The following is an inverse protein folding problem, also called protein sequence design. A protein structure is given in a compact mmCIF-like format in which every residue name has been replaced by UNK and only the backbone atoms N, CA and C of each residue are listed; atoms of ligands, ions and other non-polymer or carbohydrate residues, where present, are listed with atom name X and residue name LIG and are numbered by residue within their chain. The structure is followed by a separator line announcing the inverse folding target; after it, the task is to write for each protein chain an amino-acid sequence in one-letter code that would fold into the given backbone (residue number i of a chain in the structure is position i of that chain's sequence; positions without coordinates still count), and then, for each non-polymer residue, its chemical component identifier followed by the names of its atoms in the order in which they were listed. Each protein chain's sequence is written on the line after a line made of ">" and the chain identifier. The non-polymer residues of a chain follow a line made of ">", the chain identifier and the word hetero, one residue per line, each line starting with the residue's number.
data_IF_523339751565
#
_entry.id   IF_523339751565
#
_cell.length_a   1.000
_cell.length_b   1.000
_cell.length_c   1.000
_cell.angle_alpha   90.00
_cell.angle_beta   90.00
_cell.angle_gamma   90.00
#
_symmetry.space_group_name_H-M   'P 1'
#
loop_
_entity.id
_entity.type
_entity.pdbx_description
1 polymer ?
#
# COMPACT_ATOMS: atom_id res chain seq x y z
N UNK A 1 -11.80 -14.79 2.39
CA UNK A 1 -12.04 -13.44 3.25
C UNK A 1 -10.81 -13.52 3.94
N UNK A 2 -9.91 -12.86 4.11
CA UNK A 2 -8.77 -12.28 4.82
C UNK A 2 -9.15 -12.42 6.39
N UNK A 3 -8.64 -13.66 6.90
CA UNK A 3 -8.65 -13.45 8.57
C UNK A 3 -7.78 -12.55 8.94
N UNK A 4 -8.65 -11.36 9.56
CA UNK A 4 -8.30 -10.43 10.55
C UNK A 4 -7.08 -9.25 9.28
N UNK A 5 -7.89 -8.24 8.80
CA UNK A 5 -7.74 -7.27 7.97
C UNK A 5 -6.73 -5.95 9.20
N UNK A 6 -5.77 -6.36 8.52
CA UNK A 6 -4.30 -5.10 9.01
C UNK A 6 -4.29 -3.62 8.20
N UNK A 7 -4.62 -2.48 9.07
CA UNK A 7 -4.58 -1.82 7.93
C UNK A 7 -3.45 -0.76 9.00
N UNK A 8 -2.60 0.06 8.86
CA UNK A 8 -1.79 1.11 9.40
C UNK A 8 -2.53 2.56 10.05
N UNK A 9 -3.25 2.87 9.35
CA UNK A 9 -3.91 3.95 9.51
C UNK A 9 -5.43 4.06 9.25
N UNK A 10 -6.36 4.06 9.74
CA UNK A 10 -7.74 4.29 8.87
C UNK A 10 -8.39 5.80 9.24
N UNK A 11 -8.96 6.43 8.24
CA UNK A 11 -9.29 7.62 8.64
C UNK A 11 -10.51 8.18 7.74
N UNK A 12 -11.59 8.31 7.88
CA UNK A 12 -12.35 9.34 6.89
C UNK A 12 -12.74 7.97 5.73
N UNK A 13 -12.99 6.87 5.69
CA UNK A 13 -13.00 5.62 5.03
C UNK A 13 -11.27 5.32 3.93
N UNK A 14 -10.33 5.94 4.18
CA UNK A 14 -8.84 5.69 3.66
C UNK A 14 -7.81 5.11 4.48
N UNK A 15 -8.02 3.81 3.95
CA UNK A 15 -6.98 2.70 4.54
C UNK A 15 -5.38 3.41 4.08
N UNK A 16 -4.77 4.17 4.87
CA UNK A 16 -2.86 4.38 4.78
C UNK A 16 -2.10 3.52 5.07
N UNK A 17 -1.17 2.97 4.07
CA UNK A 17 -0.22 1.71 4.69
C UNK A 17 1.20 2.66 4.31
N UNK A 18 2.18 2.18 5.40
CA UNK A 18 3.11 3.14 5.27
C UNK A 18 4.84 1.90 4.92
N UNK A 19 5.74 2.41 4.26
CA UNK A 19 6.34 1.79 3.63
C UNK A 19 8.14 2.58 4.15
N UNK A 20 8.93 2.04 4.82
CA UNK A 20 10.43 3.06 4.93
C UNK A 20 10.94 2.19 3.93
N UNK A 21 12.03 3.15 3.45
CA UNK A 21 13.06 2.77 2.76
C UNK A 21 12.54 2.11 1.23
N UNK A 22 13.23 1.42 0.39
CA UNK A 22 13.12 1.33 -1.06
C UNK A 22 11.98 -0.07 -1.27
N UNK A 23 10.66 -0.43 -1.53
CA UNK A 23 9.96 -1.24 -1.64
C UNK A 23 10.00 -1.91 -2.54
N UNK A 24 10.03 -3.22 -2.74
CA UNK A 24 9.99 -4.25 -4.10
C UNK A 24 8.68 -4.81 -3.87
N UNK A 25 7.96 -5.28 -5.04
CA UNK A 25 7.07 -6.35 -5.39
C UNK A 25 7.41 -7.84 -5.02
N UNK A 26 6.95 -8.20 -3.59
CA UNK A 26 7.34 -9.00 -2.76
C UNK A 26 5.89 -10.00 -3.34
N UNK A 27 5.75 -11.29 -2.54
CA UNK A 27 4.67 -11.88 -2.81
C UNK A 27 3.76 -11.41 -1.42
N UNK A 28 5.07 -11.01 -0.57
CA UNK A 28 3.80 -10.49 0.71
C UNK A 28 3.24 -9.03 0.46
N UNK A 29 4.00 -8.17 -0.40
CA UNK A 29 3.91 -7.19 -0.91
C UNK A 29 2.42 -7.49 -1.96
N UNK A 30 2.42 -7.71 -2.73
CA UNK A 30 1.17 -8.58 -3.60
C UNK A 30 0.03 -8.92 -2.51
N UNK A 31 0.06 -9.72 -1.95
CA UNK A 31 -1.14 -9.71 -0.96
C UNK A 31 -1.38 -8.65 -0.40
N UNK A 32 -0.98 -7.81 0.25
CA UNK A 32 -1.80 -6.33 0.78
C UNK A 32 -2.04 -5.60 -0.37
N UNK A 33 -1.80 -5.88 -1.25
CA UNK A 33 -2.70 -5.01 -2.72
C UNK A 33 -3.52 -5.60 -3.07
N UNK A 34 -3.71 -6.98 -3.10
CA UNK A 34 -4.78 -7.84 -3.12
C UNK A 34 -6.00 -7.48 -1.85
N UNK A 35 -5.48 -7.27 -0.96
CA UNK A 35 -6.50 -7.26 0.45
C UNK A 35 -6.92 -5.79 -0.26
N UNK A 36 -6.20 -4.48 -0.10
CA UNK A 36 -6.40 -3.46 -0.36
C UNK A 36 -7.93 -3.56 -1.59
N UNK A 37 -7.39 -4.08 -3.08
CA UNK A 37 -8.71 -4.17 -3.91
C UNK A 37 -9.83 -5.05 -3.13
N UNK A 38 -10.05 -6.07 -2.42
CA UNK A 38 -10.76 -6.40 -1.72
C UNK A 38 -11.51 -5.79 -0.85
N UNK A 39 -11.11 -5.15 -0.30
CA UNK A 39 -11.51 -3.95 0.75
C UNK A 39 -12.36 -2.94 -0.08
N UNK A 40 -12.01 -2.27 -1.06
CA UNK A 40 -12.62 -1.40 -2.18
C UNK A 40 -13.61 -2.33 -2.28
N UNK A 41 -13.59 -3.43 -3.62
CA UNK A 41 -14.49 -4.08 -4.28
C UNK A 41 -15.60 -4.59 -3.44
N UNK A 42 -15.34 -4.34 -1.96
CA UNK A 42 -16.37 -5.36 -0.91
C UNK A 42 -17.21 -3.91 -0.37
N UNK A 43 -16.84 -2.46 -0.45
CA UNK A 43 -17.21 -1.19 -0.26
C UNK A 43 -16.66 -1.44 1.25
N UNK A 44 -15.97 -1.51 2.11
CA UNK A 44 -15.52 -1.88 3.55
C UNK A 44 -14.43 -0.28 3.43
N UNK A 45 -14.07 0.24 2.37
CA UNK A 45 -13.18 1.01 2.20
C UNK A 45 -13.60 2.14 0.98
N UNK A 46 -13.26 3.30 0.90
CA UNK A 46 -13.08 4.21 -0.03
C UNK A 46 -12.31 4.17 -1.43
N UNK A 47 -10.82 4.22 -0.69
CA UNK A 47 -9.85 3.50 -1.38
C UNK A 47 -8.47 3.59 -0.46
N UNK A 48 -7.28 3.06 -1.17
CA UNK A 48 -6.32 3.25 -0.13
C UNK A 48 -5.21 4.31 -0.57
N UNK A 49 -4.55 4.24 0.36
CA UNK A 49 -3.22 5.26 0.33
C UNK A 49 -1.98 4.65 0.94
N UNK A 50 -0.84 4.57 -0.40
CA UNK A 50 0.27 3.60 0.43
C UNK A 50 1.18 4.63 0.16
N UNK A 51 2.10 5.33 1.40
CA UNK A 51 3.21 6.31 1.87
C UNK A 51 4.44 5.61 1.92
N UNK A 52 5.36 6.30 1.10
CA UNK A 52 6.73 5.55 1.17
C UNK A 52 7.49 7.06 1.95
N UNK A 53 8.51 6.45 2.59
CA UNK A 53 9.30 7.30 3.82
C UNK A 53 10.59 7.01 3.29
N UNK A 54 11.31 7.99 3.46
CA UNK A 54 12.74 8.13 3.29
C UNK A 54 13.51 7.43 4.61
N UNK A 55 14.22 6.22 4.36
CA UNK A 55 15.01 5.73 5.85
C UNK A 55 16.11 6.87 6.28
N UNK A 56 15.87 7.00 7.61
CA UNK A 56 16.83 7.96 7.95
C UNK A 56 18.10 7.22 8.44
N UNK A 57 17.88 5.88 8.06
CA UNK A 57 19.38 5.04 8.38
C UNK A 57 20.25 4.84 7.10
N UNK A 58 19.59 4.57 5.56
CA UNK A 58 20.12 4.17 4.58
C UNK A 58 19.82 5.17 3.21
N UNK A 59 18.63 6.24 3.99
CA UNK A 59 18.54 7.15 3.07
C UNK A 59 18.18 7.16 1.45
N UNK A 60 17.22 5.77 1.43
CA UNK A 60 16.67 5.55 0.65
C UNK A 60 15.62 5.75 0.77
N UNK A 61 14.34 5.62 -0.37
CA UNK A 61 12.94 5.83 -0.52
C UNK A 61 12.35 5.58 -1.93
N UNK A 62 11.15 4.71 -1.77
CA UNK A 62 10.53 4.72 -2.75
C UNK A 62 9.80 2.98 -3.25
N UNK A 63 9.24 2.99 -4.28
CA UNK A 63 9.07 1.62 -4.96
C UNK A 63 9.93 1.09 -6.00
N UNK A 64 9.60 -0.26 -6.19
CA UNK A 64 10.15 -0.76 -7.57
C UNK A 64 9.51 -0.30 -8.72
N UNK A 65 9.28 0.14 -10.09
CA UNK A 65 8.54 -0.04 -11.26
C UNK A 65 7.25 -1.39 -10.87
N UNK A 66 7.85 -2.55 -10.98
CA UNK A 66 6.91 -3.51 -10.59
C UNK A 66 6.15 -3.49 -9.74
N UNK A 67 6.48 -2.79 -8.82
CA UNK A 67 5.46 -2.01 -7.10
C UNK A 67 4.46 -1.09 -7.71
N UNK A 68 5.21 0.07 -8.43
CA UNK A 68 4.20 0.90 -8.66
C UNK A 68 3.02 0.64 -9.75
N UNK A 69 3.41 -0.39 -11.43
CA UNK A 69 2.78 -0.72 -11.99
C UNK A 69 1.73 -1.22 -11.24
N UNK A 70 1.70 -2.35 -10.41
CA UNK A 70 0.68 -3.21 -9.34
C UNK A 70 -0.48 -2.05 -9.04
N UNK A 71 0.40 -1.04 -8.09
CA UNK A 71 -0.31 -0.38 -7.34
C UNK A 71 -1.19 0.25 -8.32
N UNK A 72 -0.82 0.86 -9.60
CA UNK A 72 -1.34 1.67 -10.50
C UNK A 72 -2.12 0.23 -11.44
N UNK A 73 -2.16 -1.12 -11.74
CA UNK A 73 -3.36 -1.71 -11.86
C UNK A 73 -4.46 -1.82 -11.06
N UNK A 74 -4.62 -1.94 -9.68
CA UNK A 74 -5.33 -1.48 -8.85
C UNK A 74 -6.45 -0.30 -8.55
N UNK A 75 -5.52 0.81 -9.27
CA UNK A 75 -6.22 2.20 -9.01
C UNK A 75 -5.68 2.57 -7.28
N UNK A 76 -4.65 2.15 -6.83
CA UNK A 76 -4.07 2.25 -5.54
C UNK A 76 -3.28 3.65 -5.30
N UNK A 77 -2.98 4.56 -4.73
CA UNK A 77 -2.59 6.00 -4.75
C UNK A 77 -1.07 5.97 -4.05
N UNK A 78 -0.73 6.66 -4.54
CA UNK A 78 0.96 6.17 -3.79
C UNK A 78 1.48 8.17 -3.07
N UNK A 79 1.66 8.11 -1.87
CA UNK A 79 2.89 9.74 -2.21
C UNK A 79 4.49 9.27 -1.06
N UNK A 80 5.04 9.87 -2.12
CA UNK A 80 6.50 9.87 -1.87
C UNK A 80 6.89 11.09 -0.78
N UNK A 81 7.60 11.22 0.66
CA UNK A 81 7.46 11.81 1.88
C UNK A 81 9.04 11.72 2.03
#
# INVERSE_FOLDING_TARGET
>A
MFDNVHIDQFVNGVANESKVEYTTLTSSVKNQIAKDAELIANGSIKGPVWHFFRSPITGKIGASKPLLQELQKHNIKYILH
#
